data_IF_181833982564
#
_entry.id   IF_181833982564
#
_cell.length_a   1.000
_cell.length_b   1.000
_cell.length_c   1.000
_cell.angle_alpha   90.00
_cell.angle_beta   90.00
_cell.angle_gamma   90.00
#
_symmetry.space_group_name_H-M   'P 1'
#
loop_
_entity.id
_entity.type
_entity.pdbx_description
1 polymer ?
#
# COMPACT_ATOMS: atom_id res chain seq x y z
N UNK A 1 1.18 43.09 21.24
CA UNK A 1 1.32 41.96 22.43
C UNK A 1 2.01 40.95 21.70
N UNK A 2 2.64 39.98 21.22
CA UNK A 2 3.29 38.92 21.39
C UNK A 2 2.54 37.99 20.06
N UNK A 3 3.36 37.87 18.62
CA UNK A 3 3.72 36.48 18.43
C UNK A 3 3.52 35.19 19.09
N UNK A 4 3.04 34.20 18.33
CA UNK A 4 3.53 33.10 17.89
C UNK A 4 3.65 32.42 16.54
N UNK A 5 4.54 32.42 16.16
CA UNK A 5 5.24 31.39 15.03
C UNK A 5 5.27 29.99 15.11
N UNK A 6 4.86 29.02 14.30
CA UNK A 6 5.34 27.88 14.26
C UNK A 6 5.22 27.35 12.88
N UNK A 7 6.84 27.73 12.21
CA UNK A 7 7.24 26.95 11.17
C UNK A 7 7.71 25.43 11.37
N UNK A 8 6.87 25.13 10.50
CA UNK A 8 6.97 23.41 10.74
C UNK A 8 8.87 23.32 9.90
N UNK A 9 9.78 23.22 10.91
CA UNK A 9 11.17 22.81 10.75
C UNK A 9 11.24 21.33 10.26
N UNK A 10 11.75 21.29 9.10
CA UNK A 10 12.07 19.71 8.80
C UNK A 10 13.32 19.66 9.14
N UNK A 11 13.97 18.93 10.32
CA UNK A 11 14.74 18.92 10.46
C UNK A 11 15.56 17.35 9.98
N UNK A 12 16.72 18.11 9.15
CA UNK A 12 17.90 17.40 8.24
C UNK A 12 18.88 16.86 9.66
N UNK A 13 18.49 15.83 9.90
CA UNK A 13 19.62 15.86 10.75
C UNK A 13 20.73 15.15 10.07
N UNK A 14 22.09 15.95 9.62
CA UNK A 14 23.41 15.36 9.32
C UNK A 14 24.00 14.77 10.35
N UNK A 15 24.19 13.80 10.49
CA UNK A 15 25.19 12.85 11.15
C UNK A 15 26.29 12.62 10.06
N UNK A 16 27.23 12.87 10.55
CA UNK A 16 28.99 12.49 9.94
C UNK A 16 29.18 11.23 10.45
N UNK A 17 28.89 10.18 10.23
CA UNK A 17 30.03 8.84 10.46
C UNK A 17 30.54 8.34 9.51
N UNK A 18 31.92 9.13 9.41
CA UNK A 18 33.09 8.15 8.37
C UNK A 18 32.43 6.66 8.64
N UNK A 19 31.92 5.47 7.52
CA UNK A 19 32.23 4.26 7.58
C UNK A 19 32.85 3.78 6.37
N UNK A 20 34.02 2.99 7.07
CA UNK A 20 34.60 2.54 6.14
C UNK A 20 34.05 1.35 5.13
N UNK A 21 34.44 1.26 3.34
CA UNK A 21 33.94 0.37 2.94
C UNK A 21 34.08 -0.96 2.97
N UNK A 22 33.12 -1.40 3.45
CA UNK A 22 32.49 -3.16 3.10
C UNK A 22 30.96 -3.23 2.80
N UNK A 23 29.83 -2.68 3.21
CA UNK A 23 28.89 -2.82 3.56
C UNK A 23 27.83 -2.92 2.53
N UNK A 24 28.63 -2.40 1.36
CA UNK A 24 27.93 -1.96 0.06
C UNK A 24 27.11 -2.89 -0.41
N UNK A 25 27.16 -3.77 -1.53
CA UNK A 25 26.45 -4.84 -2.26
C UNK A 25 25.49 -5.31 -0.89
N UNK A 26 25.63 -5.57 -0.21
CA UNK A 26 25.20 -6.39 1.14
C UNK A 26 23.75 -5.13 1.51
N UNK A 27 23.99 -4.20 1.29
CA UNK A 27 23.08 -2.98 1.11
C UNK A 27 21.92 -2.59 0.06
N UNK A 28 22.29 -3.20 -0.94
CA UNK A 28 21.85 -2.92 -2.19
C UNK A 28 20.77 -4.80 -2.34
N UNK A 29 21.54 -5.46 -1.86
CA UNK A 29 21.15 -6.63 -1.46
C UNK A 29 19.40 -7.11 -0.47
N UNK A 30 19.84 -6.16 0.51
CA UNK A 30 19.08 -5.78 0.95
C UNK A 30 17.89 -5.38 1.19
N UNK A 31 18.00 -3.80 0.52
CA UNK A 31 17.08 -2.82 0.19
C UNK A 31 16.30 -4.01 -1.15
N UNK A 32 16.76 -4.63 -2.50
CA UNK A 32 16.25 -5.20 -3.27
C UNK A 32 15.59 -6.48 -2.76
N UNK A 33 15.95 -7.08 -1.47
CA UNK A 33 15.21 -8.05 -0.94
C UNK A 33 13.68 -7.58 -0.57
N UNK A 34 13.81 -6.43 0.24
CA UNK A 34 12.80 -5.53 1.02
C UNK A 34 11.69 -5.05 0.21
N UNK A 35 12.45 -4.33 -0.93
CA UNK A 35 11.43 -4.03 -1.99
C UNK A 35 10.61 -4.89 -2.71
N UNK A 36 11.30 -5.97 -2.76
CA UNK A 36 10.23 -7.56 -3.40
C UNK A 36 9.27 -7.92 -2.75
N UNK A 37 9.56 -7.82 -1.63
CA UNK A 37 8.74 -8.15 -0.44
C UNK A 37 7.97 -7.19 -0.50
N UNK A 38 8.17 -6.16 -0.35
CA UNK A 38 7.44 -4.86 -0.26
C UNK A 38 5.95 -4.74 -1.17
N UNK A 39 6.72 -4.71 -2.41
CA UNK A 39 5.81 -4.99 -4.20
C UNK A 39 4.61 -5.85 -3.70
N UNK A 40 5.47 -7.45 -3.40
CA UNK A 40 4.30 -8.76 -3.35
C UNK A 40 3.42 -8.53 -2.28
N UNK A 41 4.08 -7.29 -1.50
CA UNK A 41 2.93 -7.26 0.46
C UNK A 41 1.73 -6.76 -0.40
N UNK A 42 1.95 -5.46 -0.70
CA UNK A 42 0.76 -4.28 -1.73
C UNK A 42 0.40 -4.88 -2.20
N UNK A 43 0.45 -6.05 -3.16
CA UNK A 43 -0.46 -6.70 -4.12
C UNK A 43 -1.09 -7.40 -3.43
N UNK A 44 -0.73 -8.09 -2.33
CA UNK A 44 -1.95 -9.06 -1.01
C UNK A 44 -3.10 -8.02 -0.75
N UNK A 45 -2.37 -6.87 -0.40
CA UNK A 45 -3.17 -5.41 0.00
C UNK A 45 -4.81 -5.63 -0.84
N UNK A 46 -3.95 -4.95 -2.15
CA UNK A 46 -4.63 -4.53 -2.99
C UNK A 46 -5.71 -6.28 -3.54
N UNK A 47 -5.68 -7.09 -3.60
CA UNK A 47 -6.80 -8.37 -3.25
C UNK A 47 -7.91 -8.47 -2.02
N UNK A 48 -6.94 -8.17 -1.01
CA UNK A 48 -7.71 -8.15 -0.06
C UNK A 48 -8.72 -6.62 -0.03
N UNK A 49 -8.04 -5.70 0.06
CA UNK A 49 -8.75 -4.41 -0.57
C UNK A 49 -10.64 -5.03 -1.45
N UNK A 50 -10.08 -5.72 -2.73
CA UNK A 50 -10.72 -5.85 -3.51
C UNK A 50 -12.11 -6.86 -2.64
N UNK A 51 -11.37 -7.89 -2.04
CA UNK A 51 -12.12 -8.72 -1.73
C UNK A 51 -13.44 -8.56 -0.77
N UNK A 52 -12.40 -7.63 0.45
CA UNK A 52 -13.56 -6.84 1.27
C UNK A 52 -14.90 -5.91 0.39
N UNK A 53 -13.94 -5.47 -0.37
CA UNK A 53 -15.14 -4.48 -1.55
C UNK A 53 -16.46 -5.62 -2.14
N UNK A 54 -15.94 -6.69 -2.20
CA UNK A 54 -16.85 -7.67 -3.42
C UNK A 54 -17.64 -7.62 -2.36
N UNK A 55 -17.33 -8.40 -0.82
CA UNK A 55 -18.57 -8.88 0.12
C UNK A 55 -19.44 -8.11 0.60
N UNK A 56 -18.49 -6.58 1.12
CA UNK A 56 -19.97 -5.50 1.48
C UNK A 56 -20.61 -5.60 0.12
N UNK A 57 -20.52 -5.30 -1.02
CA UNK A 57 -21.43 -4.86 -2.06
C UNK A 57 -22.27 -5.82 -2.09
N UNK A 58 -21.63 -7.49 -2.31
CA UNK A 58 -22.66 -8.63 -2.25
C UNK A 58 -23.63 -8.58 -0.62
N UNK A 59 -23.59 -8.19 0.14
CA UNK A 59 -24.50 -7.87 1.79
C UNK A 59 -25.10 -6.98 1.54
N UNK A 60 -24.73 -5.80 0.29
CA UNK A 60 -25.65 -4.78 0.15
C UNK A 60 -26.74 -4.63 -0.73
N UNK A 61 -26.51 -5.77 -1.59
CA UNK A 61 -27.40 -5.68 -2.83
C UNK A 61 -28.93 -6.03 -2.00
N UNK A 62 -29.04 -7.20 -1.25
CA UNK A 62 -30.26 -7.35 -0.55
C UNK A 62 -31.09 -6.43 -0.09
N UNK A 63 -30.42 -4.97 0.09
CA UNK A 63 -31.39 -3.71 1.10
C UNK A 63 -31.62 -3.07 -0.30
N UNK A 64 -31.19 -3.07 -1.68
CA UNK A 64 -31.52 -2.39 -2.78
C UNK A 64 -32.36 -2.84 -3.62
N UNK A 65 -32.85 -2.09 -4.34
CA UNK A 65 -34.31 -2.37 -5.47
C UNK A 65 -33.78 -3.94 -6.04
N UNK A 66 -34.45 -4.89 -6.34
CA UNK A 66 -34.40 -5.98 -6.47
C UNK A 66 -34.80 -6.21 -7.85
N UNK A 67 -34.24 -5.26 -9.03
CA UNK A 67 -34.65 -5.57 -10.38
C UNK A 67 -33.18 -5.20 -10.75
N UNK A 68 -33.27 -5.76 -12.40
CA UNK A 68 -31.94 -6.77 -13.03
C UNK A 68 -31.33 -4.99 -13.23
N UNK A 69 -31.58 -3.73 -13.49
CA UNK A 69 -30.92 -1.91 -13.64
C UNK A 69 -30.22 -2.25 -12.47
N UNK A 70 -30.57 -2.52 -11.26
CA UNK A 70 -29.49 -2.35 -10.10
C UNK A 70 -28.47 -3.24 -9.86
N UNK A 71 -28.53 -4.78 -10.00
CA UNK A 71 -28.05 -5.37 -10.41
C UNK A 71 -27.19 -5.61 -11.47
N UNK A 72 -27.00 -4.80 -12.66
CA UNK A 72 -25.98 -4.57 -13.19
C UNK A 72 -25.41 -3.59 -13.09
N UNK A 73 -25.68 -2.60 -12.89
CA UNK A 73 -24.94 -1.33 -12.28
C UNK A 73 -23.78 -1.61 -11.21
N UNK A 74 -24.31 -2.20 -10.29
CA UNK A 74 -23.48 -2.72 -9.20
C UNK A 74 -22.29 -3.72 -9.74
N UNK A 75 -22.79 -4.60 -10.62
CA UNK A 75 -22.36 -5.61 -11.27
C UNK A 75 -21.45 -5.18 -11.84
N UNK A 76 -21.46 -4.45 -12.99
CA UNK A 76 -20.35 -3.87 -13.96
C UNK A 76 -19.63 -2.31 -12.89
N UNK A 77 -19.59 -1.49 -12.01
CA UNK A 77 -18.82 -1.26 -10.94
C UNK A 77 -17.83 -1.83 -10.19
N UNK A 78 -18.11 -3.55 -10.22
CA UNK A 78 -17.30 -4.32 -8.93
C UNK A 78 -16.61 -4.59 -10.14
N UNK A 79 -16.84 -5.50 -11.48
CA UNK A 79 -15.74 -5.25 -12.51
C UNK A 79 -14.70 -4.57 -13.51
N UNK A 80 -15.47 -2.94 -13.16
CA UNK A 80 -14.03 -2.05 -13.45
C UNK A 80 -13.34 -1.77 -12.20
N UNK A 81 -13.27 -1.90 -11.06
CA UNK A 81 -12.23 -2.36 -10.37
C UNK A 81 -11.93 -3.35 -9.80
N UNK A 82 -12.18 -4.63 -10.19
CA UNK A 82 -11.62 -5.27 -10.26
C UNK A 82 -10.50 -5.37 -11.36
N UNK A 83 -11.02 -4.97 -12.55
CA UNK A 83 -10.07 -4.64 -13.57
C UNK A 83 -8.89 -3.32 -13.36
N UNK A 84 -9.13 -2.53 -12.06
CA UNK A 84 -8.17 -1.89 -12.03
C UNK A 84 -7.49 -2.25 -11.02
N UNK A 85 -7.75 -2.73 -10.53
CA UNK A 85 -6.67 -3.36 -9.16
C UNK A 85 -5.94 -4.35 -10.00
N UNK A 86 -6.39 -5.55 -11.00
CA UNK A 86 -5.44 -5.86 -12.07
C UNK A 86 -4.00 -5.18 -12.36
N UNK A 87 -4.85 -4.20 -13.03
CA UNK A 87 -3.89 -3.60 -13.85
C UNK A 87 -3.05 -2.81 -12.32
N UNK A 88 -2.90 -2.80 -11.49
CA UNK A 88 -1.89 -2.24 -10.38
C UNK A 88 -1.54 -3.02 -9.87
N UNK A 89 -2.16 -4.57 -9.91
CA UNK A 89 -1.06 -5.92 -9.77
C UNK A 89 -0.08 -6.31 -10.44
N UNK A 90 -0.36 -6.15 -11.70
CA UNK A 90 0.61 -6.45 -12.92
C UNK A 90 2.07 -5.18 -12.78
N UNK A 91 1.04 -3.90 -12.04
CA UNK A 91 2.38 -2.86 -12.45
C UNK A 91 2.91 -2.99 -11.07
N UNK A 92 2.57 -4.00 -10.15
CA UNK A 92 3.36 -3.81 -8.13
C UNK A 92 4.46 -5.48 -9.04
N UNK A 93 3.81 -6.81 -10.05
CA UNK A 93 4.52 -7.84 -10.39
C UNK A 93 6.00 -7.22 -11.25
N UNK A 94 5.82 -5.78 -11.87
CA UNK A 94 7.05 -5.51 -12.69
C UNK A 94 8.30 -4.35 -11.69
N UNK A 95 7.43 -3.89 -10.43
CA UNK A 95 8.35 -3.37 -9.33
C UNK A 95 9.15 -4.33 -8.84
N UNK A 96 8.61 -5.98 -8.14
CA UNK A 96 8.71 -6.93 -7.62
C UNK A 96 10.04 -7.72 -8.70
N UNK A 97 9.78 -7.39 -9.69
CA UNK A 97 10.53 -8.36 -10.95
C UNK A 97 11.82 -7.04 -10.82
N UNK A 98 11.79 -5.76 -11.13
CA UNK A 98 13.06 -4.91 -10.66
C UNK A 98 13.74 -5.15 -9.57
N UNK A 99 13.16 -5.05 -8.46
CA UNK A 99 13.66 -5.88 -7.13
C UNK A 99 14.65 -6.93 -7.20
N UNK A 100 13.93 -7.72 -7.52
CA UNK A 100 14.58 -9.37 -7.76
C UNK A 100 15.86 -9.19 -8.65
N UNK A 101 15.95 -8.63 -9.70
CA UNK A 101 17.03 -8.21 -11.09
C UNK A 101 17.72 -7.44 -10.19
N UNK A 102 17.38 -6.63 -9.25
CA UNK A 102 18.58 -5.50 -8.47
C UNK A 102 19.44 -6.00 -7.57
N UNK A 103 18.61 -7.18 -6.84
CA UNK A 103 19.21 -8.55 -5.77
C UNK A 103 20.44 -9.12 -6.61
N UNK A 104 19.75 -9.70 -7.48
CA UNK A 104 20.82 -10.49 -8.51
C UNK A 104 22.02 -9.75 -9.11
N UNK A 105 21.73 -8.32 -9.33
CA UNK A 105 23.38 -7.68 -9.65
C UNK A 105 23.63 -7.05 -8.37
N UNK A 106 23.33 -6.71 -7.36
CA UNK A 106 24.02 -6.92 -6.40
C UNK A 106 24.97 -8.14 -5.59
N UNK A 107 24.39 -9.33 -5.89
CA UNK A 107 25.31 -10.97 -5.88
C UNK A 107 26.33 -11.43 -6.96
N UNK A 108 26.15 -9.70 -7.81
CA UNK A 108 27.55 -10.34 -9.02
C UNK A 108 26.62 -11.43 -10.21
N UNK A 109 24.88 -10.87 -10.39
CA UNK A 109 24.71 -11.13 -11.70
C UNK A 109 25.19 -10.28 -12.84
N UNK A 110 24.39 -10.10 -13.68
CA UNK A 110 24.45 -9.25 -15.28
C UNK A 110 23.38 -8.25 -15.25
N UNK A 111 24.42 -7.10 -15.27
CA UNK A 111 23.00 -5.50 -15.29
C UNK A 111 21.96 -5.94 -16.26
N UNK A 112 21.86 -6.81 -17.61
CA UNK A 112 21.30 -6.81 -18.98
C UNK A 112 19.89 -7.14 -18.21
N UNK A 113 19.49 -8.04 -17.19
CA UNK A 113 18.29 -8.03 -16.72
C UNK A 113 18.06 -7.35 -15.90
N UNK A 114 18.47 -6.56 -14.93
CA UNK A 114 18.22 -5.19 -14.44
C UNK A 114 17.64 -4.07 -15.41
N UNK A 115 18.49 -3.92 -15.87
CA UNK A 115 18.24 -3.07 -17.58
C UNK A 115 16.86 -3.39 -18.07
N UNK A 116 16.39 -4.67 -18.29
CA UNK A 116 14.94 -4.64 -19.13
C UNK A 116 13.96 -4.68 -17.61
N UNK A 117 14.57 -5.13 -16.35
CA UNK A 117 13.18 -4.97 -15.67
C UNK A 117 12.82 -3.62 -15.32
N UNK A 118 14.13 -2.65 -15.39
CA UNK A 118 13.70 -1.12 -15.22
C UNK A 118 12.90 -0.58 -16.41
N UNK A 119 13.00 -1.10 -17.54
CA UNK A 119 12.28 -0.71 -19.01
C UNK A 119 10.66 -0.78 -18.40
N UNK A 120 10.68 -2.23 -18.07
CA UNK A 120 9.31 -2.81 -18.05
C UNK A 120 8.39 -2.15 -16.75
N UNK A 121 9.50 -1.47 -15.42
CA UNK A 121 8.93 -0.75 -14.98
C UNK A 121 8.08 0.68 -14.95
N UNK A 122 9.52 1.07 -16.15
CA UNK A 122 8.99 2.79 -16.31
C UNK A 122 7.66 2.52 -17.47
N UNK A 123 7.40 1.41 -18.56
CA UNK A 123 6.47 1.00 -19.31
C UNK A 123 5.08 1.00 -18.41
N UNK A 124 5.23 0.55 -17.22
CA UNK A 124 4.42 -0.06 -16.34
C UNK A 124 4.06 1.04 -15.60
N UNK A 125 5.11 1.77 -15.39
CA UNK A 125 4.40 3.33 -14.97
C UNK A 125 3.46 4.52 -15.78
N UNK A 126 4.44 4.10 -16.78
CA UNK A 126 3.62 5.31 -17.76
C UNK A 126 2.11 4.76 -17.96
N UNK A 127 1.42 3.36 -17.82
CA UNK A 127 0.25 3.07 -18.12
C UNK A 127 -0.24 2.75 -16.66
N UNK A 128 -0.07 3.29 -15.68
CA UNK A 128 -0.65 3.15 -14.29
C UNK A 128 -1.57 4.44 -14.46
N UNK A 129 -2.71 3.70 -13.96
CA UNK A 129 -3.90 4.48 -13.56
C UNK A 129 -3.86 5.74 -13.05
N UNK A 130 -4.59 6.72 -13.63
CA UNK A 130 -4.14 7.90 -13.20
C UNK A 130 -5.37 8.40 -11.77
N UNK A 131 -4.37 8.17 -10.67
CA UNK A 131 -5.04 8.28 -9.45
C UNK A 131 -5.14 9.04 -9.02
N UNK A 132 -6.10 10.26 -9.40
CA UNK A 132 -5.72 11.55 -9.17
C UNK A 132 -5.03 12.52 -9.20
N UNK A 133 -4.36 12.59 -10.28
CA UNK A 133 -3.00 13.18 -10.51
C UNK A 133 -1.73 12.98 -9.55
N UNK A 134 -1.00 12.40 -9.62
CA UNK A 134 0.11 12.66 -9.03
C UNK A 134 0.81 14.25 -9.36
N UNK A 135 0.50 14.57 -7.83
CA UNK A 135 0.46 16.47 -7.91
C UNK A 135 1.94 16.41 -8.42
N UNK A 136 2.01 17.49 -9.24
CA UNK A 136 3.51 18.14 -9.86
C UNK A 136 4.45 18.35 -8.54
N UNK A 137 4.23 18.30 -7.38
CA UNK A 137 5.08 18.52 -6.43
C UNK A 137 5.72 16.96 -6.02
N UNK A 138 5.79 16.14 -6.68
CA UNK A 138 6.30 14.96 -6.42
C UNK A 138 7.78 15.28 -7.46
N UNK A 139 7.72 15.80 -8.49
CA UNK A 139 8.52 16.00 -9.41
C UNK A 139 9.60 16.87 -8.61
N UNK A 140 9.98 17.73 -7.95
CA UNK A 140 10.48 18.03 -7.24
C UNK A 140 11.31 17.68 -6.11
N UNK A 141 10.38 16.76 -5.68
CA UNK A 141 10.78 15.79 -4.55
C UNK A 141 11.72 14.49 -5.06
N UNK A 142 11.22 14.15 -6.01
CA UNK A 142 12.30 12.84 -6.78
C UNK A 142 13.54 13.94 -7.95
N UNK A 143 13.33 14.51 -8.32
CA UNK A 143 14.38 15.13 -8.84
C UNK A 143 15.67 15.44 -8.16
N UNK A 144 17.03 14.84 -8.72
CA UNK A 144 17.93 15.19 -8.51
C UNK A 144 18.53 14.21 -7.63
N UNK A 145 18.20 13.11 -7.61
CA UNK A 145 18.56 11.59 -6.83
C UNK A 145 19.50 10.97 -7.51
N UNK A 146 19.47 10.86 -8.56
CA UNK A 146 20.44 10.18 -9.33
C UNK A 146 22.13 11.04 -9.21
N UNK A 147 22.11 12.25 -8.66
CA UNK A 147 23.15 13.10 -8.14
C UNK A 147 23.41 12.84 -6.36
N UNK A 148 22.51 11.94 -6.18
CA UNK A 148 22.86 11.46 -4.42
C UNK A 148 23.66 10.53 -4.28
N UNK A 149 23.96 9.55 -5.84
CA UNK A 149 24.22 8.26 -5.50
C UNK A 149 25.32 8.19 -4.86
N UNK A 150 25.81 7.97 -3.71
CA UNK A 150 27.65 7.83 -3.86
C UNK A 150 28.19 7.28 -4.37
N UNK A 151 29.07 7.48 -4.45
CA UNK A 151 30.69 6.66 -5.18
C UNK A 151 31.53 5.42 -4.83
N UNK A 152 30.93 4.33 -5.05
CA UNK A 152 30.88 3.00 -4.37
C UNK A 152 32.36 2.50 -4.99
N UNK A 153 33.35 2.11 -4.53
CA UNK A 153 34.28 1.73 -5.17
C UNK A 153 34.47 0.15 -5.32
N UNK A 154 33.00 -0.60 -5.14
CA UNK A 154 32.99 -2.26 -5.42
C UNK A 154 32.20 -2.30 -6.29
N UNK A 155 31.51 -1.86 -6.85
CA UNK A 155 30.77 -2.46 -8.08
C UNK A 155 30.51 -1.11 -8.66
N UNK A 156 30.53 -0.86 -9.62
CA UNK A 156 30.34 0.13 -10.85
C UNK A 156 29.51 -0.13 -11.60
N UNK A 157 28.95 -1.25 -12.20
CA UNK A 157 27.63 -1.63 -12.41
C UNK A 157 26.17 -1.40 -11.69
N UNK A 158 26.91 -1.63 -10.30
CA UNK A 158 25.63 -1.44 -9.33
C UNK A 158 25.07 0.07 -8.96
N UNK A 159 26.19 0.52 -8.97
CA UNK A 159 26.25 1.94 -8.91
C UNK A 159 25.40 2.97 -10.00
N UNK A 160 25.91 2.48 -11.54
CA UNK A 160 25.25 2.84 -12.71
C UNK A 160 23.84 2.41 -12.93
N UNK A 161 23.25 1.49 -12.84
CA UNK A 161 21.91 0.90 -12.32
C UNK A 161 20.90 1.99 -11.89
N UNK A 162 21.54 1.78 -10.03
CA UNK A 162 20.76 2.74 -8.97
C UNK A 162 21.21 4.23 -9.49
N UNK A 163 21.59 5.34 -10.30
CA UNK A 163 21.69 6.12 -10.67
C UNK A 163 20.72 6.39 -11.82
N UNK A 164 20.57 5.31 -12.59
CA UNK A 164 19.42 5.40 -13.68
C UNK A 164 18.43 5.39 -13.13
N UNK A 165 18.07 4.43 -12.38
CA UNK A 165 16.81 3.92 -11.50
C UNK A 165 16.52 4.96 -10.48
N UNK A 166 17.27 5.53 -9.74
CA UNK A 166 17.00 6.35 -8.73
C UNK A 166 15.69 6.99 -8.98
N UNK A 167 15.10 7.95 -9.89
CA UNK A 167 13.49 8.74 -9.79
C UNK A 167 12.70 7.98 -10.57
N UNK A 168 13.15 6.86 -11.36
CA UNK A 168 11.95 6.16 -11.61
C UNK A 168 11.35 4.72 -10.51
N UNK A 169 12.22 4.54 -9.95
CA UNK A 169 11.98 3.67 -8.30
C UNK A 169 11.31 4.67 -7.39
N UNK A 170 11.88 5.67 -7.45
CA UNK A 170 11.12 7.03 -5.94
C UNK A 170 9.63 7.13 -7.02
N UNK A 171 9.39 7.59 -7.92
CA UNK A 171 8.10 7.82 -8.66
C UNK A 171 7.04 6.60 -8.35
N UNK A 172 8.02 5.27 -8.60
CA UNK A 172 7.07 4.02 -8.28
C UNK A 172 6.52 3.59 -6.86
N UNK A 173 7.31 3.94 -5.81
CA UNK A 173 7.02 3.83 -4.75
C UNK A 173 6.38 5.14 -4.02
N UNK A 174 6.39 6.11 -4.55
CA UNK A 174 5.05 7.26 -4.21
C UNK A 174 3.77 6.90 -5.07
N UNK A 175 3.85 6.20 -6.28
CA UNK A 175 2.69 6.04 -6.70
C UNK A 175 2.14 4.97 -5.71
N UNK A 176 2.62 3.71 -5.12
CA UNK A 176 2.30 3.10 -3.81
C UNK A 176 1.65 3.49 -2.97
N UNK A 177 2.34 4.85 -2.54
CA UNK A 177 1.67 5.37 -1.24
C UNK A 177 -0.06 5.56 -1.64
N UNK A 178 0.10 6.45 -3.35
CA UNK A 178 -1.16 7.05 -3.73
C UNK A 178 -2.41 6.01 -3.89
N UNK A 179 -1.78 4.89 -4.30
CA UNK A 179 -2.84 3.56 -4.55
C UNK A 179 -3.36 2.97 -3.36
N UNK A 180 -2.44 2.95 -2.22
CA UNK A 180 -2.60 2.51 -0.96
C UNK A 180 -3.75 3.50 -0.24
N UNK A 181 -3.29 5.02 -0.23
CA UNK A 181 -4.34 5.82 0.18
C UNK A 181 -6.08 5.55 -0.53
N UNK A 182 -6.03 5.73 -1.54
CA UNK A 182 -7.02 5.41 -2.32
C UNK A 182 -7.50 4.13 -1.71
N UNK A 183 -7.04 3.28 -1.70
CA UNK A 183 -7.45 1.75 -1.06
C UNK A 183 -8.28 2.11 0.58
N UNK A 184 -7.63 2.61 1.15
CA UNK A 184 -7.92 2.92 2.89
C UNK A 184 -8.59 4.01 2.70
N UNK A 185 -9.25 5.10 2.09
CA UNK A 185 -10.56 5.95 1.73
C UNK A 185 -11.43 5.06 1.26
N UNK A 186 -11.51 4.36 0.28
CA UNK A 186 -12.41 3.75 -0.41
C UNK A 186 -13.18 2.32 0.89
N UNK A 187 -12.05 1.68 1.33
CA UNK A 187 -12.76 1.11 2.60
C UNK A 187 -13.22 1.28 3.62
N UNK A 188 -12.29 2.81 3.98
CA UNK A 188 -13.00 3.63 5.09
C UNK A 188 -14.56 3.66 5.12
N UNK A 189 -15.05 4.61 3.32
CA UNK A 189 -15.95 4.62 3.55
C UNK A 189 -17.15 3.22 4.04
N UNK A 190 -16.59 2.60 2.63
CA UNK A 190 -17.64 1.17 2.73
C UNK A 190 -17.95 0.69 3.91
N UNK A 191 -16.93 0.52 4.89
CA UNK A 191 -17.27 0.06 6.65
C UNK A 191 -17.88 0.87 7.05
N UNK A 192 -17.88 2.49 7.09
CA UNK A 192 -18.97 3.38 7.38
C UNK A 192 -20.27 3.09 6.90
N UNK A 193 -19.96 2.94 5.99
CA UNK A 193 -21.55 2.63 4.80
C UNK A 193 -22.03 1.36 5.59
N UNK A 194 -21.66 0.45 5.78
CA UNK A 194 -21.76 -0.88 5.84
C UNK A 194 -22.58 -0.71 7.90
N UNK A 195 -21.38 0.19 8.42
CA UNK A 195 -22.19 -0.07 10.16
C UNK A 195 -23.26 1.09 10.08
N UNK A 196 -23.80 2.27 8.84
CA UNK A 196 -24.94 2.56 9.12
C UNK A 196 -26.38 2.22 8.40
N UNK A 197 -25.89 0.93 7.59
CA UNK A 197 -27.00 -0.43 7.27
C UNK A 197 -27.08 -0.82 8.20
N UNK A 198 -26.20 -1.61 9.35
CA UNK A 198 -26.29 -2.51 10.08
C UNK A 198 -27.07 -1.84 11.23
N UNK A 199 -26.63 -0.13 11.99
CA UNK A 199 -27.38 0.49 12.62
C UNK A 199 -28.51 0.91 12.37
N UNK A 200 -29.00 0.69 11.12
CA UNK A 200 -30.19 0.88 10.39
C UNK A 200 -31.17 0.24 10.53
N UNK A 201 -30.88 -0.73 10.43
CA UNK A 201 -31.82 -1.82 10.42
C UNK A 201 -32.09 -3.17 11.56
N UNK A 202 -30.74 -2.87 12.42
CA UNK A 202 -30.70 -3.71 14.06
C UNK A 202 -31.04 -2.93 14.82
N UNK A 203 -30.14 -1.72 14.85
CA UNK A 203 -30.60 -0.74 15.62
C UNK A 203 -31.89 0.14 15.84
N UNK A 204 -32.05 1.10 14.48
CA UNK A 204 -32.69 2.19 14.67
C UNK A 204 -34.03 1.93 13.96
N UNK A 205 -34.33 0.75 13.49
CA UNK A 205 -36.11 0.79 13.00
C UNK A 205 -36.41 -0.12 13.92
N UNK A 206 -36.03 -0.78 14.81
CA UNK A 206 -36.43 -1.78 15.97
C UNK A 206 -36.60 -0.53 17.01
N UNK A 207 -36.02 0.29 17.32
CA UNK A 207 -36.74 1.44 18.35
C UNK A 207 -37.22 2.21 18.12
N UNK A 208 -37.16 2.86 16.71
CA UNK A 208 -38.78 3.64 16.32
C UNK A 208 -40.09 2.66 16.43
N UNK A 209 -39.90 1.51 15.80
CA UNK A 209 -41.13 0.83 15.39
C UNK A 209 -42.20 0.01 16.45
N UNK A 210 -41.87 1.02 17.69
CA UNK A 210 -42.27 0.68 19.29
C UNK A 210 -42.67 -1.00 19.19
N UNK A 211 -41.38 -1.40 19.27
CA UNK A 211 -41.97 -3.00 19.80
C UNK A 211 -40.98 -3.36 21.30
N UNK A 212 -41.01 -4.42 21.98
CA UNK A 212 -40.36 -4.53 22.91
C UNK A 212 -39.26 -4.95 22.73
N UNK A 213 -38.00 -4.21 23.05
CA UNK A 213 -36.79 -4.24 22.57
C UNK A 213 -36.19 -5.34 23.72
N UNK A 214 -35.05 -6.30 23.10
CA UNK A 214 -34.88 -7.59 24.01
C UNK A 214 -33.41 -7.45 23.83
N UNK A 215 -32.62 -8.74 23.90
CA UNK A 215 -30.97 -8.57 24.03
C UNK A 215 -30.29 -8.63 23.20
N UNK A 216 -31.18 -9.09 21.80
CA UNK A 216 -30.61 -8.88 20.73
C UNK A 216 -30.07 -7.14 20.36
N UNK A 217 -31.10 -6.63 20.00
CA UNK A 217 -31.08 -5.39 20.26
C UNK A 217 -30.10 -4.45 20.99
N UNK A 218 -29.92 -4.89 22.49
CA UNK A 218 -29.22 -4.15 23.10
C UNK A 218 -27.56 -4.69 23.12
N UNK A 219 -27.44 -5.71 22.54
CA UNK A 219 -25.81 -6.48 21.62
C UNK A 219 -25.88 -5.56 20.58
N UNK A 220 -26.34 -5.47 19.63
CA UNK A 220 -26.30 -4.75 18.43
C UNK A 220 -26.10 -3.41 18.47
N UNK A 221 -26.53 -2.75 19.88
CA UNK A 221 -26.51 -1.67 19.67
C UNK A 221 -24.94 -1.48 20.50
N UNK A 222 -24.65 -2.09 21.92
CA UNK A 222 -23.88 -2.02 22.39
C UNK A 222 -22.42 -2.33 21.27
N UNK A 223 -22.48 -3.56 20.29
CA UNK A 223 -21.49 -3.93 19.03
C UNK A 223 -21.25 -2.82 18.61
N UNK A 224 -22.03 -1.48 17.91
CA UNK A 224 -21.97 -0.59 17.28
C UNK A 224 -21.35 0.33 17.81
N UNK A 225 -21.72 0.63 19.37
CA UNK A 225 -20.72 2.02 19.99
C UNK A 225 -19.26 1.43 20.57
N UNK A 226 -18.60 0.39 20.42
CA UNK A 226 -17.97 -0.50 20.37
C UNK A 226 -16.98 -0.18 19.95
N UNK A 227 -17.32 -0.24 18.37
CA UNK A 227 -16.94 -0.58 17.30
C UNK A 227 -15.81 0.56 16.84
N UNK A 228 -14.27 0.06 16.49
CA UNK A 228 -13.73 1.22 16.39
C UNK A 228 -13.43 0.59 14.54
N UNK A 229 -13.42 1.51 14.04
CA UNK A 229 -13.32 1.45 12.58
C UNK A 229 -11.97 0.12 11.73
N UNK A 230 -12.12 -0.83 11.13
CA UNK A 230 -11.07 -1.75 10.85
C UNK A 230 -9.85 -1.67 9.88
N UNK A 231 -9.41 -0.38 9.90
CA UNK A 231 -8.35 0.34 9.12
C UNK A 231 -6.61 0.12 9.76
N UNK A 232 -6.68 -0.50 11.01
CA UNK A 232 -5.31 -0.72 11.33
C UNK A 232 -4.32 -1.20 10.17
N UNK A 233 -4.55 -1.93 9.23
CA UNK A 233 -3.52 -2.97 8.58
C UNK A 233 -3.48 -2.58 7.39
N UNK A 234 -4.13 -1.18 6.97
CA UNK A 234 -3.67 -0.61 5.40
C UNK A 234 -3.29 0.83 5.90
N UNK A 235 -3.33 1.23 7.15
CA UNK A 235 -2.77 2.48 8.19
C UNK A 235 -0.82 1.88 8.25
N UNK A 236 -1.25 0.79 8.79
CA UNK A 236 0.60 -0.11 8.90
C UNK A 236 1.08 -0.09 7.33
N UNK A 237 0.29 -0.79 6.26
CA UNK A 237 1.00 -0.55 5.15
C UNK A 237 1.27 0.67 4.04
N UNK A 238 0.95 1.53 4.89
CA UNK A 238 1.38 2.99 4.21
C UNK A 238 2.47 3.30 5.00
N UNK A 239 2.34 3.48 6.64
CA UNK A 239 3.92 3.54 7.24
C UNK A 239 5.15 3.17 6.82
N UNK A 240 4.55 1.60 6.14
CA UNK A 240 5.92 0.63 5.71
C UNK A 240 6.01 1.46 4.25
N UNK A 241 5.01 1.69 3.31
CA UNK A 241 5.34 2.33 1.97
C UNK A 241 6.39 3.54 2.24
N UNK A 242 6.15 4.63 3.33
CA UNK A 242 7.09 5.37 4.16
C UNK A 242 8.33 5.08 4.04
N UNK A 243 8.18 4.31 5.14
CA UNK A 243 9.46 4.00 5.94
C UNK A 243 10.45 3.14 4.12
N UNK A 244 9.73 2.58 2.97
CA UNK A 244 10.44 1.72 2.15
C UNK A 244 10.86 2.77 1.10
N UNK A 245 10.63 4.56 1.23
CA UNK A 245 10.76 5.29 0.12
C UNK A 245 12.16 6.06 0.99
N UNK A 246 12.15 6.12 2.49
CA UNK A 246 13.40 6.47 2.64
C UNK A 246 13.88 5.32 2.77
N UNK A 247 14.14 4.27 3.12
CA UNK A 247 15.49 2.80 2.44
C UNK A 247 16.04 3.09 1.10
N UNK A 248 15.19 3.60 0.37
CA UNK A 248 15.58 3.93 -1.09
C UNK A 248 16.80 4.72 -1.24
N UNK A 249 15.85 6.29 -0.14
CA UNK A 249 16.76 7.13 -0.63
C UNK A 249 18.20 6.96 0.42
N UNK A 250 17.78 6.20 1.80
CA UNK A 250 19.27 6.09 2.45
C UNK A 250 20.17 5.23 1.56
N UNK A 251 20.21 4.09 0.68
CA UNK A 251 20.88 3.11 -0.48
C UNK A 251 21.36 4.34 -1.23
N UNK A 252 20.50 5.11 -1.91
CA UNK A 252 21.12 6.22 -2.68
C UNK A 252 22.58 6.61 -2.49
N UNK A 253 22.05 7.21 -1.15
CA UNK A 253 22.95 8.34 0.03
C UNK A 253 24.32 7.81 0.46
N UNK A 254 24.51 5.82 0.17
CA UNK A 254 25.13 5.13 0.95
C UNK A 254 24.84 4.79 2.31
N UNK A 255 23.67 5.78 3.06
CA UNK A 255 23.88 5.11 4.27
C UNK A 255 22.23 4.18 4.45
N UNK A 256 22.07 3.79 5.63
CA UNK A 256 21.22 3.07 6.07
C UNK A 256 21.27 1.28 6.91
N UNK A 257 20.27 1.00 7.43
CA UNK A 257 19.89 -0.48 7.77
C UNK A 257 18.72 -0.91 7.37
N UNK A 258 18.37 -2.16 6.64
CA UNK A 258 17.17 -2.51 6.23
C UNK A 258 16.51 -3.23 6.94
N UNK A 259 16.83 -4.14 7.45
CA UNK A 259 16.80 -5.24 8.89
C UNK A 259 15.02 -4.88 9.45
N UNK A 260 14.88 -3.49 9.75
CA UNK A 260 13.83 -3.36 10.28
C UNK A 260 12.56 -2.96 9.49
N UNK A 261 12.68 -3.34 8.28
CA UNK A 261 11.46 -3.39 7.02
C UNK A 261 10.86 -5.01 7.20
N UNK A 262 12.00 -5.61 6.71
CA UNK A 262 11.85 -7.41 6.74
C UNK A 262 10.59 -7.73 7.76
N UNK A 263 10.94 -7.22 8.78
CA UNK A 263 10.04 -7.61 10.06
C UNK A 263 8.54 -6.97 9.94
N UNK A 264 8.36 -5.58 8.85
CA UNK A 264 7.48 -4.94 9.48
C UNK A 264 6.26 -5.88 8.05
N UNK A 265 7.06 -6.09 6.89
CA UNK A 265 6.49 -6.43 5.86
C UNK A 265 6.26 -8.20 6.14
N UNK A 266 6.57 -8.55 6.93
CA UNK A 266 6.35 -10.19 7.21
C UNK A 266 5.26 -10.21 8.44
N UNK A 267 5.30 -9.04 9.00
CA UNK A 267 4.20 -8.81 9.93
C UNK A 267 2.99 -8.46 9.19
N UNK A 268 2.81 -7.82 8.48
CA UNK A 268 2.01 -7.16 7.81
C UNK A 268 1.31 -8.53 6.95
N UNK A 269 1.96 -9.05 6.48
CA UNK A 269 1.99 -10.44 5.53
C UNK A 269 1.11 -11.24 6.52
N UNK A 270 1.47 -11.55 7.54
CA UNK A 270 0.73 -12.14 8.36
C UNK A 270 -0.41 -11.60 9.08
N UNK A 271 -0.61 -10.33 9.47
CA UNK A 271 -2.04 -9.74 9.45
C UNK A 271 -2.96 -10.31 8.63
N UNK A 272 -2.77 -9.85 7.32
CA UNK A 272 -3.43 -10.06 5.98
C UNK A 272 -3.72 -11.87 5.67
N UNK A 273 -3.13 -12.77 6.05
CA UNK A 273 -3.43 -14.04 6.33
C UNK A 273 -3.91 -14.70 7.50
N UNK A 274 -4.12 -13.83 8.54
CA UNK A 274 -4.93 -13.35 9.60
C UNK A 274 -6.20 -12.91 9.78
N UNK A 275 -6.56 -11.88 9.16
CA UNK A 275 -7.51 -11.53 8.23
C UNK A 275 -8.15 -12.20 7.58
N UNK A 276 -8.02 -12.91 6.84
CA UNK A 276 -8.59 -13.96 5.78
C UNK A 276 -9.23 -15.62 6.42
N UNK A 277 -7.81 -15.83 7.29
CA UNK A 277 -8.55 -16.98 8.33
C UNK A 277 -9.71 -16.41 9.51
N UNK A 278 -9.84 -15.29 9.84
CA UNK A 278 -10.88 -14.98 10.53
C UNK A 278 -12.40 -14.94 10.68
N UNK A 279 -12.38 -14.86 8.99
CA UNK A 279 -14.04 -14.92 8.34
C UNK A 279 -14.78 -16.32 8.44
N UNK A 280 -15.49 -16.68 9.51
CA UNK A 280 -16.03 -17.97 9.10
C UNK A 280 -17.26 -17.45 8.22
N UNK A 281 -17.48 -18.29 7.08
CA UNK A 281 -18.24 -18.66 6.51
C UNK A 281 -19.61 -18.94 7.31
N UNK A 282 -20.41 -17.92 7.62
CA UNK A 282 -21.51 -18.42 8.20
C UNK A 282 -22.53 -17.89 7.24
N UNK A 283 -22.84 -18.65 6.52
CA UNK A 283 -24.05 -19.01 5.82
C UNK A 283 -24.87 -19.83 7.11
N UNK A 284 -25.82 -19.23 7.57
CA UNK A 284 -26.83 -19.63 8.28
C UNK A 284 -27.46 -20.50 6.90
N UNK A 285 -28.07 -21.33 6.64
CA UNK A 285 -28.99 -21.95 5.45
C UNK A 285 -30.23 -21.32 6.67
N UNK A 286 -31.26 -20.53 6.21
CA UNK A 286 -32.51 -20.79 6.64
C UNK A 286 -32.92 -21.04 5.47
#
# INVERSE_FOLDING_TARGET
MLQLISRFAVCFALVLTAACASKTPLQVDGLAATGKQYATTLKKVNSFALDHTLEFTAGLLPNLPRDNATLLVHTQAMQQRAALLQTTSDYLDMQALYFAELSALAKGGTGTGTTRALRKLVEALNKAPDVGGIPRVSKEAVAGLAGHVASWNHSAQVREELQRSAEPVAHALLLNQHILQEQIQWITQREELARQVEYREKVLKPFVEDKKLGETWKNAWMKYIKQVPTIELLEQAKAASIDMQQAWVNVLRGEGSFEHLQGIFDQLNSNIQAAYNREPITHDPQ
#
